data_IF_705031349613
#
_entry.id   IF_705031349613
#
_cell.length_a   1.000
_cell.length_b   1.000
_cell.length_c   1.000
_cell.angle_alpha   90.00
_cell.angle_beta   90.00
_cell.angle_gamma   90.00
#
_symmetry.space_group_name_H-M   'P 1'
#
loop_
_entity.id
_entity.type
_entity.pdbx_description
1 polymer ?
#
# COMPACT_ATOMS: atom_id res chain seq x y z
N UNK A 1 -15.72 -16.73 11.78
CA UNK A 1 -16.00 -15.88 11.54
C UNK A 1 -16.70 -15.41 9.69
N UNK A 2 -17.44 -14.39 9.40
CA UNK A 2 -18.04 -13.99 8.15
C UNK A 2 -17.48 -12.91 8.20
N UNK A 3 -16.13 -12.68 7.08
CA UNK A 3 -15.93 -11.18 6.42
C UNK A 3 -15.78 -11.12 5.51
N UNK A 4 -16.35 -9.84 5.10
CA UNK A 4 -16.19 -9.11 4.19
C UNK A 4 -14.73 -7.85 3.89
N UNK A 5 -14.00 -8.26 3.04
CA UNK A 5 -13.03 -7.19 2.50
C UNK A 5 -13.27 -6.93 1.13
N UNK A 6 -13.14 -5.92 1.47
CA UNK A 6 -13.83 -4.32 0.61
C UNK A 6 -12.32 -3.85 -0.52
N UNK A 7 -12.37 -3.94 -1.63
CA UNK A 7 -11.04 -3.59 -2.77
C UNK A 7 -11.48 -3.30 -3.69
N UNK A 8 -10.19 -2.56 -4.44
CA UNK A 8 -10.58 -1.99 -5.40
C UNK A 8 -9.68 -2.43 -6.28
N UNK A 9 -9.95 -2.71 -7.72
CA UNK A 9 -9.44 -3.60 -8.95
C UNK A 9 -9.94 -3.00 -10.05
N UNK A 10 -9.85 -2.42 -11.06
CA UNK A 10 -10.27 -2.25 -12.55
C UNK A 10 -9.39 -2.87 -13.74
N UNK A 11 -8.33 -3.25 -13.49
CA UNK A 11 -7.71 -3.93 -14.40
C UNK A 11 -7.40 -5.31 -14.15
N UNK A 12 -7.42 -5.89 -15.06
CA UNK A 12 -7.46 -7.79 -14.81
C UNK A 12 -6.00 -8.23 -14.73
N UNK A 13 -4.78 -7.30 -14.46
CA UNK A 13 -3.61 -7.67 -14.20
C UNK A 13 -3.67 -6.53 -12.85
N UNK A 14 -3.34 -6.76 -11.60
CA UNK A 14 -3.20 -6.01 -10.78
C UNK A 14 -1.87 -5.85 -10.92
N UNK A 15 -1.25 -5.76 -10.11
CA UNK A 15 0.53 -5.50 -9.01
C UNK A 15 0.51 -6.84 -8.24
N UNK A 16 1.08 -7.95 -8.71
CA UNK A 16 1.43 -9.34 -8.14
C UNK A 16 0.40 -9.16 -6.09
N UNK A 17 1.69 -7.69 -5.74
CA UNK A 17 1.42 -7.64 -4.75
C UNK A 17 0.28 -7.34 -4.29
N UNK A 18 -0.87 -6.98 -4.50
CA UNK A 18 -2.08 -6.72 -4.46
C UNK A 18 -2.92 -7.58 -4.42
N UNK A 19 -2.91 -8.74 -5.04
CA UNK A 19 -3.36 -9.57 -5.38
C UNK A 19 -3.02 -10.90 -4.03
N UNK A 20 -1.93 -10.84 -4.42
CA UNK A 20 -1.10 -11.25 -2.84
C UNK A 20 -1.77 -11.34 -1.28
N UNK A 21 -2.50 -9.76 -0.94
CA UNK A 21 -2.28 -9.15 0.14
C UNK A 21 -3.59 -9.81 -0.06
N UNK A 22 -4.74 -9.36 -1.17
CA UNK A 22 -6.03 -9.84 -1.00
C UNK A 22 -6.06 -11.43 -0.44
N UNK A 23 -5.47 -12.04 -0.86
CA UNK A 23 -5.55 -13.65 -1.31
C UNK A 23 -4.54 -13.85 0.01
N UNK A 24 -3.75 -13.10 0.61
CA UNK A 24 -3.68 -13.87 2.37
C UNK A 24 -4.40 -14.14 3.15
N UNK A 25 -5.46 -13.66 3.37
CA UNK A 25 -6.45 -13.51 4.18
C UNK A 25 -7.33 -15.05 3.84
N UNK A 26 -7.07 -15.82 2.37
CA UNK A 26 -7.77 -16.65 2.00
C UNK A 26 -6.84 -17.99 2.25
N UNK A 27 -5.58 -17.67 2.17
CA UNK A 27 -4.52 -18.53 2.35
C UNK A 27 -4.05 -18.70 3.79
N UNK A 28 -4.40 -18.18 4.80
CA UNK A 28 -3.59 -17.71 6.45
C UNK A 28 -5.12 -17.65 7.33
N UNK A 29 -6.13 -18.41 6.61
CA UNK A 29 -7.75 -18.11 8.05
C UNK A 29 -8.42 -19.36 7.39
N UNK A 30 -8.92 -19.37 8.42
CA UNK A 30 -10.03 -20.26 8.40
C UNK A 30 -11.18 -19.93 8.74
N UNK A 31 -11.80 -18.46 8.06
CA UNK A 31 -12.84 -17.84 8.51
C UNK A 31 -13.41 -17.79 6.96
N UNK A 32 -14.80 -17.62 6.65
CA UNK A 32 -15.69 -17.36 5.65
C UNK A 32 -15.59 -15.94 5.47
N UNK A 33 -14.38 -15.82 3.85
CA UNK A 33 -14.57 -14.84 3.30
C UNK A 33 -15.21 -14.33 2.57
N UNK A 34 -15.62 -12.94 2.09
CA UNK A 34 -16.19 -12.43 0.82
C UNK A 34 -15.55 -11.48 0.67
N UNK A 35 -15.07 -11.41 -1.00
CA UNK A 35 -14.83 -10.81 -1.85
C UNK A 35 -15.68 -8.92 -2.25
N UNK A 36 -15.54 -8.07 -2.40
CA UNK A 36 -16.07 -6.94 -2.50
C UNK A 36 -15.27 -6.14 -3.65
N UNK A 37 -15.25 -6.72 -4.99
CA UNK A 37 -14.50 -5.68 -5.70
C UNK A 37 -15.71 -4.66 -5.71
N UNK A 38 -14.78 -3.09 -5.26
CA UNK A 38 -15.90 -1.81 -5.63
C UNK A 38 -15.91 -1.39 -6.63
N UNK A 39 -14.85 -1.30 -7.72
CA UNK A 39 -15.05 -1.22 -8.79
C UNK A 39 -16.01 -1.49 -9.64
N UNK A 40 -16.95 -2.62 -9.33
CA UNK A 40 -17.99 -3.30 -9.80
C UNK A 40 -19.30 -2.98 -9.42
N UNK A 41 -18.92 -1.18 -8.59
CA UNK A 41 -20.50 -1.07 -7.42
C UNK A 41 -20.82 -1.98 -6.24
N UNK A 42 -21.28 -1.30 -5.39
CA UNK A 42 -21.72 -2.23 -4.19
C UNK A 42 -23.00 -2.94 -4.61
N UNK A 43 -23.74 -4.11 -4.22
CA UNK A 43 -24.42 -4.95 -4.06
C UNK A 43 -25.66 -4.54 -3.18
N UNK A 44 -26.73 -3.83 -3.41
CA UNK A 44 -27.97 -3.45 -2.85
C UNK A 44 -28.35 -4.96 -1.27
N UNK A 45 -28.52 -6.27 -2.07
CA UNK A 45 -28.62 -7.62 -1.15
C UNK A 45 -27.48 -7.30 0.08
N UNK A 46 -26.45 -6.87 0.35
CA UNK A 46 -25.69 -6.73 1.16
C UNK A 46 -25.88 -6.02 2.87
N UNK A 47 -26.70 -5.53 2.68
CA UNK A 47 -27.80 -4.22 3.15
C UNK A 47 -28.57 -5.73 4.29
N UNK A 48 -29.01 -6.95 3.68
CA UNK A 48 -29.41 -7.87 4.77
C UNK A 48 -28.35 -9.02 5.12
N UNK A 49 -26.97 -8.71 4.75
CA UNK A 49 -25.67 -9.50 5.10
C UNK A 49 -25.49 -9.33 6.82
N UNK A 50 -25.29 -9.60 7.50
CA UNK A 50 -24.35 -9.79 8.26
C UNK A 50 -22.94 -10.37 8.71
N UNK A 51 -22.04 -9.51 8.99
CA UNK A 51 -20.18 -9.94 8.99
C UNK A 51 -20.38 -9.74 10.60
N UNK A 52 -19.32 -10.25 10.80
CA UNK A 52 -18.35 -10.31 11.93
C UNK A 52 -17.34 -8.87 12.12
N UNK A 53 -16.52 -9.20 10.83
CA UNK A 53 -15.53 -8.23 10.43
C UNK A 53 -15.57 -7.79 8.98
N UNK A 54 -15.23 -6.04 8.72
CA UNK A 54 -15.11 -6.01 7.27
C UNK A 54 -14.09 -4.94 7.45
N UNK A 55 -13.19 -5.46 6.52
CA UNK A 55 -12.23 -5.12 6.69
C UNK A 55 -11.91 -4.39 4.56
N UNK A 56 -11.53 -2.78 4.69
CA UNK A 56 -11.12 -2.18 3.73
C UNK A 56 -9.88 -2.41 3.56
N UNK A 57 -9.29 -2.88 2.39
CA UNK A 57 -8.06 -3.20 1.75
C UNK A 57 -7.39 -1.89 1.44
N UNK A 58 -6.24 -1.91 1.36
CA UNK A 58 -5.29 -0.80 1.27
C UNK A 58 -5.67 0.39 0.05
N UNK A 59 -6.22 -0.86 -1.48
CA UNK A 59 -6.43 -0.38 -2.81
C UNK A 59 -7.41 0.63 -2.95
N UNK A 60 -8.83 0.26 -1.81
CA UNK A 60 -9.64 1.08 -1.82
C UNK A 60 -9.51 2.64 -1.46
N UNK A 61 -7.93 2.76 -0.92
CA UNK A 61 -7.66 4.26 -0.29
C UNK A 61 -6.81 4.70 -1.67
N UNK A 62 -6.42 4.31 -2.97
CA UNK A 62 -6.04 4.53 -3.86
C UNK A 62 -7.00 6.09 -4.70
N UNK A 63 -8.33 5.06 -4.18
CA UNK A 63 -9.57 6.27 -5.21
C UNK A 63 -9.06 7.76 -4.42
N UNK A 64 -8.48 7.49 -3.17
CA UNK A 64 -8.44 9.60 -3.23
C UNK A 64 -7.57 10.40 -4.18
N UNK A 65 -6.79 9.37 -4.64
CA UNK A 65 -6.01 9.78 -6.02
C UNK A 65 -6.85 9.99 -7.07
N UNK A 66 -8.38 9.80 -7.36
CA UNK A 66 -9.25 9.73 -8.61
C UNK A 66 -10.01 11.03 -7.99
N UNK A 67 -9.97 12.28 -9.38
CA UNK A 67 -11.02 13.13 -9.26
C UNK A 67 -12.43 12.59 -9.16
N UNK A 68 -12.83 11.50 -10.33
CA UNK A 68 -14.47 11.36 -10.69
C UNK A 68 -14.23 10.26 -9.25
N UNK A 69 -14.19 9.89 -8.14
CA UNK A 69 -14.46 9.35 -7.42
C UNK A 69 -14.12 9.71 -5.92
N UNK A 70 -15.36 10.57 -5.10
CA UNK A 70 -14.98 11.13 -3.74
C UNK A 70 -15.13 9.68 -3.08
N UNK A 71 -14.20 9.14 -1.92
CA UNK A 71 -14.70 8.39 -1.13
C UNK A 71 -15.63 8.89 0.18
N UNK A 72 -16.15 10.34 -0.22
CA UNK A 72 -17.63 10.78 1.03
C UNK A 72 -18.75 11.09 -0.17
N UNK A 73 -18.30 10.99 -1.46
CA UNK A 73 -19.89 11.11 -1.66
C UNK A 73 -20.32 10.16 -3.24
N UNK A 74 -20.46 9.25 -2.55
CA UNK A 74 -20.99 7.85 -3.53
C UNK A 74 -21.64 6.85 -2.66
N UNK A 75 -22.78 6.36 -3.72
CA UNK A 75 -24.17 5.48 -2.81
C UNK A 75 -23.48 4.13 -2.35
N UNK A 76 -22.55 3.41 -2.62
CA UNK A 76 -21.71 2.32 -2.36
C UNK A 76 -21.74 2.47 -1.10
N UNK A 77 -20.64 3.29 -0.53
CA UNK A 77 -20.56 3.97 0.59
C UNK A 77 -21.04 3.94 1.76
N UNK A 78 -22.82 4.36 1.19
CA UNK A 78 -23.96 4.45 2.13
C UNK A 78 -24.10 3.00 2.25
N UNK A 79 -24.42 2.50 1.57
CA UNK A 79 -24.68 1.06 1.91
C UNK A 79 -23.54 0.26 2.84
N UNK A 80 -21.87 0.18 2.38
CA UNK A 80 -21.12 0.08 3.35
C UNK A 80 -21.03 0.72 4.49
N UNK A 81 -21.30 1.77 4.70
CA UNK A 81 -21.38 2.43 6.15
C UNK A 81 -23.14 1.89 6.66
N UNK A 82 -23.59 1.54 6.37
CA UNK A 82 -24.94 0.83 6.94
C UNK A 82 -24.51 -0.54 7.31
N UNK A 83 -23.58 -1.56 7.05
CA UNK A 83 -23.52 -2.66 7.24
C UNK A 83 -23.29 -2.90 8.71
N UNK A 84 -23.34 -3.84 9.37
CA UNK A 84 -23.27 -4.39 10.98
C UNK A 84 -22.16 -5.22 11.00
N UNK A 85 -20.69 -5.18 11.53
CA UNK A 85 -19.59 -5.59 11.63
C UNK A 85 -18.69 -4.95 12.63
N UNK A 86 -17.56 -5.23 12.74
CA UNK A 86 -16.53 -4.36 13.29
C UNK A 86 -15.93 -3.88 11.76
N UNK A 87 -15.20 -2.65 11.96
CA UNK A 87 -14.89 -1.99 10.76
C UNK A 87 -13.42 -2.01 11.13
N UNK A 88 -12.08 -2.13 9.83
CA UNK A 88 -11.09 -2.10 10.24
C UNK A 88 -10.81 -1.66 8.72
N UNK A 89 -9.78 -0.51 8.59
CA UNK A 89 -9.14 -0.52 7.34
C UNK A 89 -7.24 -0.51 7.75
N UNK A 90 -6.86 -0.95 6.00
CA UNK A 90 -5.63 -0.96 6.28
C UNK A 90 -5.02 -0.20 5.23
N UNK A 91 -5.00 1.26 5.19
CA UNK A 91 -4.39 1.79 3.92
C UNK A 91 -3.24 2.02 3.79
N UNK A 92 -2.55 2.63 3.07
CA UNK A 92 -1.40 2.20 2.16
C UNK A 92 -0.97 3.78 1.78
N UNK A 93 0.45 4.00 1.25
CA UNK A 93 0.49 5.19 1.09
C UNK A 93 -0.05 6.64 1.05
N UNK A 94 0.37 6.41 2.66
CA UNK A 94 -0.32 7.28 3.52
C UNK A 94 -0.26 8.86 3.82
N UNK A 95 0.82 9.14 2.91
CA UNK A 95 1.39 10.72 2.77
C UNK A 95 0.68 11.97 2.43
N UNK A 96 -0.79 11.63 1.77
CA UNK A 96 -1.74 12.63 1.35
C UNK A 96 -2.84 12.71 1.55
N UNK A 97 -3.90 13.49 1.87
CA UNK A 97 -5.29 13.43 1.89
C UNK A 97 -5.42 13.08 2.83
N UNK A 98 -5.02 12.75 4.03
CA UNK A 98 -5.35 12.13 5.18
C UNK A 98 -6.66 12.79 6.11
N UNK A 99 -6.94 14.15 5.50
CA UNK A 99 -7.88 14.43 6.03
C UNK A 99 -9.16 13.54 5.46
N UNK A 100 -9.55 13.46 4.25
CA UNK A 100 -10.40 12.85 3.41
C UNK A 100 -10.55 11.84 4.28
N UNK A 101 -9.26 10.71 4.34
CA UNK A 101 -9.36 9.22 5.24
C UNK A 101 -10.03 9.53 6.12
N UNK A 102 -9.14 10.50 6.93
CA UNK A 102 -10.18 10.85 8.69
C UNK A 102 -12.03 10.42 8.55
N UNK A 103 -12.57 11.94 7.62
CA UNK A 103 -13.56 11.85 7.28
C UNK A 103 -14.08 10.68 6.84
N UNK A 104 -13.68 10.04 5.93
CA UNK A 104 -13.99 8.67 5.37
C UNK A 104 -14.21 8.03 6.57
N UNK A 105 -13.25 7.69 7.38
CA UNK A 105 -13.18 6.83 8.51
C UNK A 105 -14.51 6.83 9.66
N UNK A 106 -14.52 8.29 9.65
CA UNK A 106 -15.64 8.39 10.61
C UNK A 106 -17.09 8.27 9.81
N UNK A 107 -17.18 8.58 8.54
CA UNK A 107 -18.42 8.58 7.88
C UNK A 107 -18.49 6.49 7.86
N UNK A 108 -17.97 5.58 7.38
CA UNK A 108 -18.13 4.30 7.78
C UNK A 108 -18.22 3.56 8.97
N UNK A 109 -17.91 4.43 10.25
CA UNK A 109 -17.99 3.67 11.27
C UNK A 109 -16.99 3.06 11.67
N UNK A 110 -15.44 3.09 11.02
CA UNK A 110 -14.02 2.72 11.48
C UNK A 110 -13.44 2.77 12.34
N UNK A 111 -13.36 2.12 13.42
CA UNK A 111 -12.74 2.30 14.56
C UNK A 111 -11.39 2.07 14.65
N UNK A 112 -10.64 0.96 14.05
CA UNK A 112 -9.59 0.36 13.72
C UNK A 112 -8.91 1.12 12.75
N UNK A 113 -7.27 0.94 12.73
CA UNK A 113 -6.45 1.36 11.89
C UNK A 113 -5.12 0.63 11.40
N UNK A 114 -5.08 -0.14 10.49
CA UNK A 114 -3.86 -0.40 10.57
C UNK A 114 -3.06 0.16 9.74
N UNK A 115 -2.01 0.91 10.33
CA UNK A 115 -1.53 1.92 9.32
C UNK A 115 0.71 1.96 9.36
N UNK A 116 0.60 2.74 8.44
CA UNK A 116 2.73 2.21 8.10
C UNK A 116 2.91 3.38 9.25
N UNK A 117 2.47 3.99 9.92
CA UNK A 117 3.03 5.49 11.12
C UNK A 117 3.07 4.49 11.71
N UNK A 118 4.63 4.97 12.85
CA UNK A 118 4.84 5.07 13.91
C UNK A 118 3.89 5.10 15.84
N UNK A 119 3.96 4.47 16.23
CA UNK A 119 2.56 4.89 17.50
C UNK A 119 3.42 6.80 17.97
N UNK A 120 3.87 7.44 17.14
CA UNK A 120 4.08 9.01 17.84
C UNK A 120 3.63 9.97 17.25
N UNK A 121 2.74 9.23 15.71
CA UNK A 121 2.65 9.98 14.45
C UNK A 121 1.35 9.67 14.09
N UNK A 122 0.26 8.46 14.83
CA UNK A 122 -0.90 8.08 14.98
C UNK A 122 -1.75 9.80 14.87
N UNK A 123 -1.70 10.23 16.07
CA UNK A 123 -2.28 11.44 16.12
C UNK A 123 -2.48 12.63 15.30
N UNK A 124 -0.87 12.70 14.68
CA UNK A 124 -0.45 13.84 13.63
C UNK A 124 -1.24 13.19 12.21
N UNK A 125 -1.06 12.04 11.74
CA UNK A 125 -1.22 11.29 10.79
C UNK A 125 -3.19 11.57 10.54
N UNK A 126 -3.89 10.79 11.57
CA UNK A 126 -5.50 10.33 12.32
C UNK A 126 -5.60 10.93 13.82
N UNK A 127 -6.21 12.43 13.61
CA UNK A 127 -6.39 12.51 14.97
C UNK A 127 -7.83 11.85 15.78
N UNK A 128 -8.55 11.35 16.22
CA UNK A 128 -9.35 10.80 17.20
C UNK A 128 -10.27 11.75 16.07
N UNK A 129 -10.11 12.45 17.17
CA UNK A 129 -10.99 14.01 17.31
C UNK A 129 -11.99 14.36 15.64
N UNK A 130 -11.11 13.76 14.52
CA UNK A 130 -10.70 13.82 13.04
C UNK A 130 -11.32 12.70 12.64
N UNK A 131 -11.10 11.52 12.90
CA UNK A 131 -11.21 10.11 12.51
C UNK A 131 -12.73 9.24 13.30
N UNK A 132 -12.65 9.35 14.09
CA UNK A 132 -13.43 8.58 15.14
C UNK A 132 -12.79 6.99 15.46
N UNK A 133 -11.24 7.07 15.23
CA UNK A 133 -10.82 5.54 15.26
C UNK A 133 -10.32 5.72 17.17
N UNK A 134 -10.25 4.44 17.20
CA UNK A 134 -10.13 4.10 18.72
C UNK A 134 -9.24 3.36 19.00
N UNK A 135 -8.31 2.79 17.72
CA UNK A 135 -7.36 1.51 17.90
C UNK A 135 -6.25 1.93 16.49
N UNK A 136 -5.39 1.81 16.72
CA UNK A 136 -4.25 2.31 15.70
C UNK A 136 -3.05 0.96 15.86
N UNK A 137 -3.09 0.51 14.86
CA UNK A 137 -1.67 -0.88 14.66
C UNK A 137 -0.86 -0.35 13.37
N UNK A 138 0.49 -0.56 14.17
CA UNK A 138 1.83 -0.30 13.12
C UNK A 138 1.96 -1.86 12.47
N UNK A 139 1.78 -1.61 10.87
CA UNK A 139 2.27 -2.77 10.11
C UNK A 139 2.91 -2.19 9.23
N UNK A 140 3.92 -3.39 8.50
CA UNK A 140 4.49 -3.29 7.25
C UNK A 140 3.86 -2.48 5.91
N UNK A 141 4.64 -1.98 5.03
CA UNK A 141 3.98 -1.26 3.80
C UNK A 141 3.66 -2.64 2.88
N UNK A 142 4.55 -3.56 3.24
CA UNK A 142 4.98 -4.96 2.51
C UNK A 142 4.80 -5.96 3.15
N UNK A 143 4.94 -7.25 2.76
CA UNK A 143 4.74 -8.54 2.57
C UNK A 143 5.37 -9.38 1.72
N UNK A 144 6.42 -10.37 2.04
CA UNK A 144 6.70 -11.69 0.97
C UNK A 144 5.97 -12.69 1.26
N UNK A 145 4.83 -13.31 0.86
CA UNK A 145 4.33 -14.59 0.65
C UNK A 145 5.44 -15.88 0.31
N UNK A 146 5.37 -16.51 1.19
CA UNK A 146 6.67 -18.16 1.32
C UNK A 146 6.36 -18.52 -0.38
N UNK A 147 4.85 -18.45 -1.15
CA UNK A 147 4.97 -18.95 -3.02
C UNK A 147 5.73 -17.98 -3.51
N UNK A 148 5.93 -16.74 -3.27
CA UNK A 148 6.94 -15.83 -4.05
C UNK A 148 7.96 -16.13 -3.49
N UNK A 149 8.47 -16.54 -2.15
CA UNK A 149 9.93 -16.53 -2.01
C UNK A 149 10.44 -17.95 -3.14
N UNK A 150 9.38 -18.93 -3.02
CA UNK A 150 9.91 -19.74 -3.94
C UNK A 150 9.91 -20.23 -5.31
N UNK A 151 9.28 -18.84 -5.66
CA UNK A 151 9.48 -18.34 -7.83
C UNK A 151 10.83 -17.26 -7.23
N UNK A 152 11.28 -16.74 -6.06
CA UNK A 152 12.35 -15.31 -6.57
C UNK A 152 13.72 -16.58 -5.76
N UNK A 153 13.32 -17.91 -5.49
CA UNK A 153 15.09 -18.45 -5.53
C UNK A 153 15.68 -19.34 -6.78
N UNK A 154 14.33 -19.33 -7.78
CA UNK A 154 15.52 -19.39 -8.88
C UNK A 154 16.03 -18.08 -9.78
N UNK A 155 15.95 -17.03 -8.80
CA UNK A 155 16.70 -15.82 -9.56
C UNK A 155 17.57 -15.47 -8.54
N UNK A 156 17.95 -15.52 -7.75
CA UNK A 156 18.66 -15.21 -6.46
C UNK A 156 20.14 -15.64 -7.15
N UNK A 157 21.30 -14.93 -7.86
CA UNK A 157 22.70 -15.15 -7.54
C UNK A 157 23.76 -15.05 -6.07
N UNK A 158 24.34 -15.36 -5.89
CA UNK A 158 25.15 -15.79 -5.15
C UNK A 158 25.78 -14.45 -4.88
N UNK A 159 26.62 -13.51 -4.17
CA UNK A 159 26.69 -12.21 -3.95
C UNK A 159 27.66 -12.19 -4.66
N UNK A 160 29.19 -13.34 -4.91
CA UNK A 160 30.25 -13.14 -6.03
C UNK A 160 29.48 -13.25 -7.78
N UNK A 161 28.88 -13.81 -7.34
CA UNK A 161 28.17 -13.98 -9.19
C UNK A 161 26.68 -12.32 -9.90
N UNK A 162 26.80 -11.41 -9.10
CA UNK A 162 25.82 -10.22 -8.76
C UNK A 162 27.12 -9.25 -9.80
N UNK A 163 26.54 -9.04 -11.31
CA UNK A 163 27.44 -7.92 -11.57
C UNK A 163 27.08 -6.75 -11.42
N UNK A 164 25.81 -6.22 -10.54
CA UNK A 164 25.49 -5.06 -10.36
C UNK A 164 25.53 -4.14 -8.91
N UNK A 165 26.62 -3.89 -8.50
CA UNK A 165 26.82 -3.22 -7.18
C UNK A 165 25.59 -2.31 -6.76
N UNK A 166 24.38 -1.68 -7.50
CA UNK A 166 23.62 -0.41 -7.21
C UNK A 166 22.72 -0.57 -8.31
N UNK A 167 21.59 -1.20 -8.50
CA UNK A 167 20.31 -1.37 -9.07
C UNK A 167 19.05 -0.32 -8.29
N UNK A 168 18.55 0.34 -8.78
CA UNK A 168 17.88 1.35 -8.36
C UNK A 168 16.57 1.82 -9.56
N UNK A 169 15.60 1.97 -9.59
CA UNK A 169 14.46 2.69 -9.74
C UNK A 169 13.56 3.48 -9.60
N UNK A 170 13.31 4.66 -9.91
CA UNK A 170 12.26 5.31 -9.54
C UNK A 170 11.59 6.48 -10.10
N UNK A 171 10.04 6.24 -10.48
CA UNK A 171 9.41 7.39 -11.48
C UNK A 171 9.79 8.87 -11.27
N UNK A 172 9.96 9.99 -11.76
CA UNK A 172 9.80 10.97 -11.31
C UNK A 172 7.77 11.38 -11.17
N UNK A 173 8.30 11.38 -10.05
CA UNK A 173 6.91 11.43 -9.02
C UNK A 173 6.45 12.85 -9.03
N UNK A 174 5.59 13.45 -9.69
CA UNK A 174 4.99 15.13 -9.35
C UNK A 174 5.33 15.56 -8.18
N UNK A 175 6.00 16.82 -8.37
CA UNK A 175 6.21 17.53 -7.52
C UNK A 175 5.73 18.04 -5.90
N UNK A 176 4.28 17.85 -6.05
CA UNK A 176 3.44 18.05 -5.23
C UNK A 176 2.83 17.07 -4.26
N UNK A 177 4.02 16.26 -4.50
CA UNK A 177 4.34 14.78 -3.04
C UNK A 177 5.77 15.12 -2.53
N UNK A 178 6.39 16.54 -2.54
CA UNK A 178 7.10 17.36 -1.70
C UNK A 178 8.81 16.65 -1.67
N UNK A 179 9.33 17.09 -1.32
CA UNK A 179 10.53 16.98 -1.43
C UNK A 179 11.03 15.67 -1.35
N UNK A 180 10.48 14.64 -0.22
CA UNK A 180 10.67 13.05 -0.60
C UNK A 180 10.66 12.59 -1.72
N UNK A 181 9.38 12.92 -2.07
CA UNK A 181 8.76 11.97 -3.11
C UNK A 181 9.54 12.65 -4.59
N UNK A 182 10.45 14.02 -4.35
CA UNK A 182 11.17 14.20 -5.22
C UNK A 182 12.74 13.59 -5.26
N UNK A 183 13.28 13.51 -4.18
CA UNK A 183 14.44 12.61 -3.38
C UNK A 183 14.46 11.38 -4.43
N UNK A 184 13.33 10.75 -4.30
CA UNK A 184 13.45 9.43 -4.58
C UNK A 184 14.23 8.92 -6.01
N UNK A 185 13.38 10.17 -6.86
CA UNK A 185 13.96 10.23 -8.64
C UNK A 185 15.35 10.78 -8.84
N UNK A 186 15.73 11.67 -7.88
CA UNK A 186 16.60 12.40 -7.55
C UNK A 186 18.24 11.38 -6.92
N UNK A 187 17.99 10.34 -6.62
CA UNK A 187 18.97 9.38 -6.29
C UNK A 187 19.77 9.01 -7.23
N UNK A 188 19.05 8.96 -8.56
CA UNK A 188 19.91 8.40 -9.59
C UNK A 188 20.10 9.53 -10.37
N UNK A 189 20.22 10.95 -10.26
CA UNK A 189 21.42 11.37 -10.93
C UNK A 189 22.26 11.85 -9.60
N UNK A 190 22.65 11.50 -8.58
CA UNK A 190 23.12 11.98 -7.78
C UNK A 190 24.52 10.72 -8.13
N UNK A 191 23.84 9.35 -7.98
CA UNK A 191 24.36 8.08 -8.14
C UNK A 191 25.37 8.23 -9.59
N UNK A 192 24.44 9.00 -10.72
CA UNK A 192 25.37 9.22 -11.97
C UNK A 192 26.70 9.67 -11.99
N UNK A 193 27.02 10.42 -11.07
CA UNK A 193 28.45 10.81 -10.69
C UNK A 193 29.46 9.99 -10.24
N UNK A 194 28.82 8.67 -10.10
CA UNK A 194 29.93 7.45 -9.75
C UNK A 194 30.26 6.60 -11.08
N UNK A 195 29.96 7.06 -11.95
CA UNK A 195 30.11 6.22 -13.04
C UNK A 195 31.40 5.73 -13.61
N UNK A 196 31.67 4.41 -13.38
CA UNK A 196 32.82 4.41 -13.54
C UNK A 196 33.57 3.56 -12.34
N UNK A 197 32.96 4.20 -11.26
CA UNK A 197 33.55 3.50 -10.23
C UNK A 197 32.88 2.32 -9.02
N UNK A 198 31.41 2.14 -9.72
CA UNK A 198 30.32 0.94 -9.34
C UNK A 198 30.08 0.81 -10.37
N UNK A 199 29.56 -0.60 -10.22
CA UNK A 199 28.85 -1.16 -11.90
C UNK A 199 27.43 -0.99 -11.37
N UNK A 200 26.15 -0.05 -12.28
CA UNK A 200 24.87 0.31 -12.14
C UNK A 200 24.19 0.12 -12.80
N UNK A 201 22.95 0.11 -12.83
CA UNK A 201 22.11 -0.25 -13.36
C UNK A 201 20.95 0.90 -12.37
N UNK A 202 20.91 2.52 -12.94
CA UNK A 202 19.76 2.98 -12.50
C UNK A 202 18.47 3.85 -13.31
N UNK A 203 17.59 4.16 -13.38
CA UNK A 203 16.28 4.78 -14.02
C UNK A 203 15.32 5.26 -13.47
N UNK A 204 14.75 6.31 -14.16
CA UNK A 204 13.71 7.11 -13.66
C UNK A 204 13.15 6.95 -14.98
N UNK A 205 12.94 5.91 -16.13
CA UNK A 205 12.10 5.80 -17.02
C UNK A 205 11.50 4.62 -16.80
N UNK A 206 9.68 4.98 -16.58
CA UNK A 206 8.55 3.91 -16.04
C UNK A 206 8.69 2.74 -16.56
N UNK A 207 9.57 2.47 -17.92
CA UNK A 207 9.43 1.47 -19.26
C UNK A 207 10.43 0.22 -18.52
N UNK A 208 11.25 0.99 -18.07
CA UNK A 208 12.69 0.17 -17.33
C UNK A 208 12.73 -0.44 -16.29
N UNK A 209 11.95 -1.79 -16.38
CA UNK A 209 11.79 -2.92 -15.39
C UNK A 209 12.89 -3.34 -15.03
N UNK A 210 13.30 -4.51 -13.95
CA UNK A 210 14.03 -5.09 -13.88
C UNK A 210 13.30 -6.52 -13.97
N UNK A 211 13.41 -6.56 -15.45
CA UNK A 211 12.61 -7.78 -16.05
C UNK A 211 13.83 -8.14 -16.88
N UNK A 212 14.33 -9.85 -16.52
CA UNK A 212 15.63 -10.36 -16.72
C UNK A 212 16.82 -10.14 -16.65
N UNK A 213 17.34 -9.85 -15.52
CA UNK A 213 18.12 -9.59 -15.14
C UNK A 213 18.61 -10.66 -13.70
N UNK A 214 19.56 -11.19 -14.41
CA UNK A 214 20.17 -12.61 -13.87
C UNK A 214 21.04 -11.95 -12.44
N UNK A 215 20.33 -11.78 -11.06
CA UNK A 215 20.88 -11.39 -9.64
C UNK A 215 20.79 -10.26 -9.41
N UNK A 216 19.61 -9.17 -9.13
CA UNK A 216 18.94 -8.31 -9.00
C UNK A 216 18.11 -9.00 -7.95
N UNK A 217 18.49 -8.84 -6.58
CA UNK A 217 17.11 -9.19 -5.65
C UNK A 217 16.67 -7.93 -5.72
N UNK A 218 14.83 -7.80 -5.99
CA UNK A 218 14.40 -6.37 -6.28
C UNK A 218 13.67 -6.39 -4.64
N UNK A 219 14.47 -5.00 -4.71
CA UNK A 219 14.40 -4.17 -3.32
C UNK A 219 13.01 -2.88 -4.15
N UNK A 220 12.46 -3.51 -4.34
CA UNK A 220 11.27 -1.90 -4.27
C UNK A 220 11.41 -1.24 -2.87
N UNK A 221 12.05 -0.56 -2.74
CA UNK A 221 11.89 1.11 -1.84
C UNK A 221 10.32 1.03 -1.54
N UNK A 222 9.73 -0.02 -1.02
CA UNK A 222 8.41 0.59 -0.46
C UNK A 222 9.06 1.48 0.46
N UNK A 223 8.72 3.00 0.25
CA UNK A 223 8.90 3.79 0.96
C UNK A 223 9.89 3.61 2.67
N UNK A 224 10.85 2.94 2.66
CA UNK A 224 11.86 3.19 4.07
C UNK A 224 11.88 4.84 4.29
N UNK A 225 11.03 5.45 5.03
CA UNK A 225 10.86 6.42 6.15
C UNK A 225 12.08 5.90 6.55
N UNK A 226 13.58 6.59 5.97
CA UNK A 226 14.51 6.96 6.42
C UNK A 226 14.64 7.75 7.52
N UNK A 227 13.93 6.75 9.29
CA UNK A 227 13.69 8.03 10.24
C UNK A 227 15.78 7.90 10.76
N UNK A 228 16.69 8.88 10.01
CA UNK A 228 17.76 8.94 10.54
C UNK A 228 17.77 9.80 11.44
N UNK A 229 18.05 9.95 12.85
CA UNK A 229 18.25 11.26 13.40
C UNK A 229 19.74 11.05 13.09
N UNK A 230 19.74 12.84 12.82
CA UNK A 230 21.31 12.83 12.45
C UNK A 230 21.70 13.79 13.96
N UNK A 231 22.32 12.67 14.17
CA UNK A 231 23.11 12.72 15.82
C UNK A 231 24.30 14.32 15.33
N UNK A 232 24.11 15.45 15.28
CA UNK A 232 24.86 16.85 15.15
C UNK A 232 26.27 15.60 15.53
N UNK A 233 27.67 16.29 14.31
CA UNK A 233 29.02 15.96 14.66
C UNK A 233 28.77 17.74 14.02
#
# INVERSE_FOLDING_TARGET
>A
MNILLIYYSWEKKNRNTIDESIRAFENYSDHKLFYLNYAFGVPSFLKNRKFDLIIYHYSIFALKMQEKRSLLDDTGFAILASLKGCKIAMPQDEYIYNDLICRFYRKQGIETVYTCFFETDYQKAYPESLSGLKNYFTVFPGYVDERALDNIKEFVLPIQDRHIDLGYRARKNPYWLGSLGVLKWKVTEVFGKYSGMIRMDVSNDPSKVFLEMNGIIFWQVVDVFWGWKVDQV
#
